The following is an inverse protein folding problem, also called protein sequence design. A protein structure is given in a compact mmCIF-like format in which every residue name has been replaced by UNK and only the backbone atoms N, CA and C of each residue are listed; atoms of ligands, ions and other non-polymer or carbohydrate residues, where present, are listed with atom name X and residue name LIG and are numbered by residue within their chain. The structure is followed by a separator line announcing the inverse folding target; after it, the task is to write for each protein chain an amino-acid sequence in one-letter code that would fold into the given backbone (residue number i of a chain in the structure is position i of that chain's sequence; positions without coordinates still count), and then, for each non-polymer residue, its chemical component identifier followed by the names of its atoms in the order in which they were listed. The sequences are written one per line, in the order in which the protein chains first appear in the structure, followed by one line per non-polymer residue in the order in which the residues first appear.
data_IF_644390315640
#
_entry.id   IF_644390315640
#
_cell.length_a   1.000
_cell.length_b   1.000
_cell.length_c   1.000
_cell.angle_alpha   90.00
_cell.angle_beta   90.00
_cell.angle_gamma   90.00
#
_symmetry.space_group_name_H-M   'P 1'
#
loop_
_entity.id
_entity.type
_entity.pdbx_description
1 polymer ?
#
# COMPACT_ATOMS: atom_id res chain seq x y z
N UNK A 1 -20.30 58.73 5.67
CA UNK A 1 -19.64 58.04 4.91
C UNK A 1 -19.04 56.70 5.51
N UNK A 2 -20.05 55.41 5.06
CA UNK A 2 -20.16 53.83 6.09
C UNK A 2 -19.17 53.40 5.09
N UNK A 3 -17.94 52.94 5.43
CA UNK A 3 -17.50 51.33 4.45
C UNK A 3 -18.07 50.22 4.80
N UNK A 4 -18.45 49.56 3.51
CA UNK A 4 -19.48 48.41 3.95
C UNK A 4 -18.25 47.18 3.92
N UNK A 5 -17.96 46.37 4.83
CA UNK A 5 -16.72 45.50 5.01
C UNK A 5 -17.54 44.37 3.77
N UNK A 6 -16.08 43.80 3.31
CA UNK A 6 -16.94 42.64 2.54
C UNK A 6 -16.70 41.37 3.34
N UNK A 7 -17.24 40.54 3.62
CA UNK A 7 -17.19 39.36 4.22
C UNK A 7 -16.76 38.38 3.11
N UNK A 8 -15.11 37.83 3.66
CA UNK A 8 -14.82 36.67 2.89
C UNK A 8 -15.38 35.47 3.45
N UNK A 9 -16.40 34.94 2.35
CA UNK A 9 -16.83 33.64 2.13
C UNK A 9 -16.06 32.31 1.78
N UNK A 10 -15.68 31.71 2.70
CA UNK A 10 -14.83 30.19 3.31
C UNK A 10 -15.30 29.76 1.95
N UNK A 11 -15.34 29.22 0.83
CA UNK A 11 -16.03 28.19 0.28
C UNK A 11 -15.11 26.89 0.81
N UNK A 12 -15.99 26.16 1.45
CA UNK A 12 -16.33 24.22 1.52
C UNK A 12 -16.37 24.16 0.39
N UNK A 13 -15.18 23.68 -0.03
CA UNK A 13 -15.06 22.50 -1.32
C UNK A 13 -15.51 21.37 -0.64
N UNK A 14 -16.26 20.66 -0.65
CA UNK A 14 -16.81 19.32 -0.23
C UNK A 14 -15.96 18.39 -1.10
N UNK A 15 -15.41 17.94 -0.95
CA UNK A 15 -14.58 16.67 -1.41
C UNK A 15 -15.67 15.52 -1.95
N UNK A 16 -15.82 14.98 -3.34
CA UNK A 16 -16.70 14.55 -3.90
C UNK A 16 -16.85 12.62 -2.96
N UNK A 17 -18.20 13.21 -2.10
CA UNK A 17 -18.97 11.60 -1.69
C UNK A 17 -18.99 10.56 -2.66
N UNK A 18 -18.43 10.19 -3.29
CA UNK A 18 -18.39 9.40 -4.24
C UNK A 18 -18.01 8.15 -3.56
N UNK A 19 -19.11 6.74 -3.51
CA UNK A 19 -18.97 5.61 -3.99
C UNK A 19 -19.32 5.00 -2.69
N UNK A 20 -20.11 4.99 -1.37
CA UNK A 20 -20.94 4.10 -0.56
C UNK A 20 -22.08 3.54 -1.31
N UNK A 21 -22.30 3.55 -2.43
CA UNK A 21 -23.55 2.93 -3.26
C UNK A 21 -23.32 2.64 -4.06
N UNK A 22 -21.71 2.28 -5.00
CA UNK A 22 -21.24 1.52 -5.65
C UNK A 22 -21.49 -0.03 -5.73
N UNK A 23 -21.73 -1.09 -5.83
CA UNK A 23 -21.96 -2.58 -5.93
C UNK A 23 -20.57 -2.98 -5.89
N UNK A 24 -20.54 -4.05 -4.67
CA UNK A 24 -19.40 -4.27 -3.94
C UNK A 24 -17.79 -4.65 -5.08
N UNK A 25 -18.41 -5.75 -6.35
CA UNK A 25 -17.50 -5.55 -7.58
C UNK A 25 -17.02 -4.41 -7.80
N UNK A 26 -17.47 -3.11 -8.00
CA UNK A 26 -16.86 -2.39 -9.17
C UNK A 26 -16.42 -1.69 -8.08
N UNK A 27 -16.42 -1.61 -6.49
CA UNK A 27 -15.33 -1.20 -5.37
C UNK A 27 -14.24 -1.80 -5.39
N UNK A 28 -14.20 -3.27 -5.23
CA UNK A 28 -13.01 -4.47 -5.29
C UNK A 28 -12.48 -3.98 -6.52
N UNK A 29 -13.05 -3.89 -7.55
CA UNK A 29 -11.73 -3.65 -9.08
C UNK A 29 -10.85 -2.70 -9.20
N UNK A 30 -12.15 -1.44 -8.27
CA UNK A 30 -11.42 0.40 -8.32
C UNK A 30 -10.14 -0.15 -7.65
N UNK A 31 -10.29 -0.59 -5.99
CA UNK A 31 -9.42 -0.88 -5.70
C UNK A 31 -8.14 -1.33 -6.35
N UNK A 32 -8.55 -2.63 -6.58
CA UNK A 32 -6.81 -3.21 -7.31
C UNK A 32 -6.57 -2.55 -8.32
N UNK A 33 -7.12 -1.91 -9.20
CA UNK A 33 -6.44 -1.26 -10.70
C UNK A 33 -5.77 0.14 -9.58
N UNK A 34 -6.14 0.95 -8.22
CA UNK A 34 -5.43 1.93 -8.29
C UNK A 34 -4.09 0.74 -7.31
N UNK A 35 -4.41 -0.17 -6.60
CA UNK A 35 -3.03 -1.15 -6.39
C UNK A 35 -2.22 -1.29 -7.29
N UNK A 36 -2.29 -1.69 -8.37
CA UNK A 36 -1.78 -2.00 -9.94
C UNK A 36 -1.05 -0.58 -10.38
N UNK A 37 -1.67 0.44 -10.02
CA UNK A 37 -1.52 1.58 -10.72
C UNK A 37 -0.04 2.05 -9.64
N UNK A 38 -0.15 2.26 -8.27
CA UNK A 38 0.67 2.83 -7.41
C UNK A 38 1.97 1.97 -7.38
N UNK A 39 1.27 0.63 -7.73
CA UNK A 39 2.27 -0.88 -7.33
C UNK A 39 3.33 -1.00 -8.93
N UNK A 40 3.04 0.03 -10.42
CA UNK A 40 3.72 -0.31 -11.43
C UNK A 40 4.79 0.89 -11.01
N UNK A 41 4.52 2.15 -10.42
CA UNK A 41 5.15 3.14 -10.35
C UNK A 41 6.25 3.03 -9.42
N UNK A 42 6.39 2.27 -8.10
CA UNK A 42 7.48 1.74 -7.45
C UNK A 42 8.04 0.73 -7.92
N UNK A 43 7.52 -0.38 -8.49
CA UNK A 43 8.57 -1.01 -9.75
C UNK A 43 8.98 -0.49 -10.75
N UNK A 44 8.96 0.77 -11.27
CA UNK A 44 9.32 1.12 -12.49
C UNK A 44 10.74 2.10 -12.19
N UNK A 45 10.75 3.06 -11.18
CA UNK A 45 11.13 4.53 -11.14
C UNK A 45 11.75 4.64 -9.75
N UNK A 46 13.05 4.56 -9.86
CA UNK A 46 14.50 4.65 -8.88
C UNK A 46 15.09 5.59 -9.21
N UNK A 47 14.59 6.57 -10.14
CA UNK A 47 16.13 7.83 -10.09
C UNK A 47 15.12 8.97 -9.53
N UNK A 48 13.96 9.42 -9.28
CA UNK A 48 13.32 10.54 -8.91
C UNK A 48 12.40 10.43 -7.43
N UNK A 49 12.30 9.34 -7.22
CA UNK A 49 11.81 8.36 -6.03
C UNK A 49 11.92 9.28 -4.68
N UNK A 50 11.26 9.45 -3.73
CA UNK A 50 11.87 9.62 -2.10
C UNK A 50 12.08 8.05 -1.99
N UNK A 51 11.86 6.88 -1.95
CA UNK A 51 12.19 5.90 -1.96
C UNK A 51 12.76 4.94 -2.86
N UNK A 52 13.22 3.78 -2.98
CA UNK A 52 14.45 2.96 -3.70
C UNK A 52 13.22 2.25 -4.75
N UNK A 53 13.37 2.00 -5.80
CA UNK A 53 12.92 1.30 -6.75
C UNK A 53 12.47 -0.28 -5.91
N UNK A 54 11.38 -0.68 -5.61
CA UNK A 54 11.07 -1.89 -5.44
C UNK A 54 11.52 -3.12 -6.55
N UNK A 55 12.26 -3.73 -5.84
CA UNK A 55 13.07 -5.17 -6.91
C UNK A 55 11.93 -6.11 -7.11
N UNK A 56 10.52 -6.37 -6.11
CA UNK A 56 10.12 -7.24 -5.87
C UNK A 56 8.31 -6.72 -5.35
N UNK A 57 7.79 -6.42 -5.59
CA UNK A 57 6.28 -5.72 -5.82
C UNK A 57 5.42 -6.96 -5.52
N UNK A 58 4.13 -7.35 -4.67
CA UNK A 58 3.02 -8.22 -4.74
C UNK A 58 2.08 -6.63 -4.46
N UNK A 59 0.76 -7.17 -4.76
CA UNK A 59 -0.41 -6.28 -4.69
C UNK A 59 -1.24 -7.75 -4.00
N UNK A 60 -2.10 -6.91 -2.97
CA UNK A 60 -3.74 -7.92 -2.45
C UNK A 60 -3.14 -9.43 -2.26
N UNK A 61 -2.11 -9.67 -1.81
CA UNK A 61 -1.41 -11.11 -1.04
C UNK A 61 -2.77 -11.33 0.58
N UNK A 62 -3.24 -12.80 -0.50
CA UNK A 62 -3.71 -12.90 1.04
C UNK A 62 -3.30 -13.72 2.34
N UNK A 63 -4.10 -13.38 3.23
CA UNK A 63 -3.14 -13.57 4.72
C UNK A 63 -2.27 -15.63 4.63
N UNK A 64 -2.83 -15.81 4.32
CA UNK A 64 -2.74 -17.67 3.87
C UNK A 64 -0.99 -17.20 3.35
N UNK A 65 -0.68 -16.10 1.81
CA UNK A 65 0.52 -16.05 1.35
C UNK A 65 1.37 -15.57 2.33
N UNK A 66 0.94 -14.63 3.11
CA UNK A 66 2.17 -14.10 4.18
C UNK A 66 2.51 -14.60 5.42
N UNK A 67 1.16 -15.55 6.07
CA UNK A 67 1.23 -16.44 7.05
C UNK A 67 0.85 -15.28 8.39
N UNK A 68 0.68 -14.07 8.18
CA UNK A 68 0.20 -13.37 9.31
C UNK A 68 -1.15 -13.02 8.65
N UNK A 69 -1.89 -12.02 10.10
CA UNK A 69 -3.14 -11.48 10.11
C UNK A 69 -2.87 -10.30 9.02
N UNK A 70 -1.97 -10.06 8.96
CA UNK A 70 -1.55 -8.54 7.99
C UNK A 70 -1.78 -9.41 6.49
N UNK A 71 -2.43 -8.77 5.86
CA UNK A 71 -2.85 -8.93 4.01
C UNK A 71 -2.84 -7.34 3.96
N UNK A 72 -1.52 -6.84 3.89
CA UNK A 72 -1.18 -5.92 2.87
C UNK A 72 -2.09 -5.74 1.45
N UNK A 73 -1.93 -4.61 1.09
CA UNK A 73 -2.61 -3.96 -0.42
C UNK A 73 -1.86 -4.18 -1.54
N UNK A 74 -0.61 -3.83 -0.91
CA UNK A 74 0.62 -3.36 -1.49
C UNK A 74 1.90 -3.79 -0.54
N UNK A 75 2.48 -4.91 -0.47
CA UNK A 75 4.05 -5.19 -0.21
C UNK A 75 5.54 -5.11 -1.40
N UNK A 76 6.10 -4.60 -0.87
CA UNK A 76 7.64 -4.28 -1.59
C UNK A 76 8.47 -5.00 -1.27
N UNK A 77 9.36 -5.28 -1.66
CA UNK A 77 11.05 -5.30 -1.05
C UNK A 77 12.24 -4.57 -1.87
N UNK A 78 13.20 -4.54 -1.49
CA UNK A 78 14.73 -3.94 -1.84
C UNK A 78 15.31 -4.75 -1.47
N UNK A 79 16.61 -5.26 -1.83
CA UNK A 79 17.65 -5.82 -1.63
C UNK A 79 19.09 -4.50 -2.01
N UNK A 80 19.35 -4.06 -1.01
CA UNK A 80 20.39 -3.30 -1.30
C UNK A 80 21.96 -4.56 -0.27
N UNK A 81 22.65 -3.66 0.77
CA UNK A 81 22.97 -4.47 1.83
C UNK A 81 22.55 -5.50 3.01
N UNK A 82 21.30 -5.08 3.06
CA UNK A 82 19.92 -6.04 3.52
C UNK A 82 18.85 -5.58 3.11
N UNK A 83 18.04 -6.33 3.51
CA UNK A 83 16.30 -6.47 2.58
C UNK A 83 15.19 -5.45 3.78
N UNK A 84 15.08 -4.84 2.90
CA UNK A 84 13.84 -3.71 2.87
C UNK A 84 12.81 -3.77 2.57
N UNK A 85 11.49 -4.24 3.58
CA UNK A 85 10.14 -4.29 3.15
C UNK A 85 9.52 -2.64 3.18
N UNK A 86 8.82 -2.86 2.51
CA UNK A 86 7.52 -1.26 1.83
C UNK A 86 6.37 -2.24 2.27
N UNK A 87 5.36 -1.87 3.44
CA UNK A 87 4.36 -1.79 3.19
C UNK A 87 3.33 -0.94 3.05
N UNK A 88 2.13 -0.77 2.25
CA UNK A 88 1.35 0.10 1.69
C UNK A 88 -0.11 -0.22 1.81
N UNK A 89 -0.78 0.90 2.37
CA UNK A 89 -2.30 0.71 2.36
C UNK A 89 -3.28 1.44 1.97
N UNK A 90 -4.29 0.63 0.84
CA UNK A 90 -4.28 1.82 0.26
C UNK A 90 -6.08 1.98 0.82
N UNK A 91 -6.54 3.06 0.67
CA UNK A 91 -7.92 3.33 1.17
C UNK A 91 -8.43 5.04 -0.08
N UNK A 92 -9.34 4.56 -0.20
CA UNK A 92 -10.37 5.18 -1.44
C UNK A 92 -11.51 5.83 -0.76
N UNK A 93 -11.37 5.88 0.40
CA UNK A 93 -12.71 6.48 0.81
C UNK A 93 -12.46 7.05 2.49
N UNK A 94 -12.87 7.93 2.75
CA UNK A 94 -12.55 8.43 4.57
C UNK A 94 -13.06 7.31 5.72
N UNK A 95 -14.09 6.08 5.35
CA UNK A 95 -14.46 5.22 6.09
C UNK A 95 -13.67 3.93 5.80
N UNK A 96 -12.75 3.70 5.29
CA UNK A 96 -12.11 2.72 4.94
C UNK A 96 -11.11 3.17 6.09
N UNK A 97 -10.22 4.73 5.89
CA UNK A 97 -9.18 4.83 6.73
C UNK A 97 -9.70 4.97 7.97
N UNK A 98 -10.70 5.16 8.29
CA UNK A 98 -11.30 4.90 10.19
C UNK A 98 -11.59 3.55 10.37
N UNK A 99 -12.43 2.57 9.46
CA UNK A 99 -12.38 1.98 9.91
C UNK A 99 -10.69 0.72 9.69
N UNK A 100 -9.89 1.19 9.04
CA UNK A 100 -8.21 0.24 9.29
C UNK A 100 -7.74 0.89 10.83
N UNK A 101 -8.18 1.93 11.50
CA UNK A 101 -7.57 2.20 12.84
C UNK A 101 -7.76 0.72 13.53
N UNK A 102 -9.40 0.82 13.44
CA UNK A 102 -10.02 -0.87 14.18
C UNK A 102 -9.28 -1.96 14.22
N UNK A 103 -8.22 -2.20 13.20
CA UNK A 103 -7.89 -3.77 12.92
C UNK A 103 -6.70 -3.91 13.73
N UNK A 104 -7.01 -5.24 13.95
CA UNK A 104 -6.00 -6.01 15.28
C UNK A 104 -4.37 -5.40 14.76
N UNK A 105 -3.92 -5.66 13.75
CA UNK A 105 -2.50 -5.45 12.84
C UNK A 105 -2.44 -3.48 13.63
N UNK A 106 -3.07 -2.83 14.08
CA UNK A 106 -2.93 -1.35 14.07
C UNK A 106 -3.04 -1.24 15.72
N UNK A 107 -3.21 -2.38 16.46
CA UNK A 107 -3.22 -2.34 18.34
C UNK A 107 -1.73 -2.27 18.19
N UNK A 108 -1.63 -1.09 19.73
CA UNK A 108 -0.54 -1.20 20.62
C UNK A 108 0.27 -2.75 20.60
N UNK A 109 1.63 -2.90 20.69
CA UNK A 109 2.46 -4.21 20.71
C UNK A 109 2.09 -5.15 19.55
N UNK A 110 0.96 -4.73 18.60
CA UNK A 110 1.25 -5.76 17.25
C UNK A 110 2.49 -5.42 16.47
N UNK A 111 2.88 -6.55 15.96
CA UNK A 111 4.02 -6.72 15.10
C UNK A 111 3.84 -7.41 13.60
N UNK A 112 3.72 -5.62 12.57
CA UNK A 112 2.71 -5.69 11.63
C UNK A 112 4.09 -5.96 10.85
N UNK A 113 4.05 -5.79 9.22
CA UNK A 113 5.44 -6.08 8.12
C UNK A 113 5.30 -4.83 7.97
N UNK A 114 6.96 -4.59 6.89
CA UNK A 114 7.00 -3.24 6.68
C UNK A 114 7.93 -2.46 7.83
N UNK A 115 9.39 -2.58 6.85
CA UNK A 115 9.94 -1.20 7.70
C UNK A 115 9.83 -0.04 7.00
N UNK A 116 9.02 -0.11 6.72
CA UNK A 116 8.39 1.41 5.69
C UNK A 116 7.14 1.34 5.75
N UNK A 117 6.03 2.36 6.22
CA UNK A 117 4.28 1.86 6.24
C UNK A 117 4.27 3.11 5.79
N UNK A 118 3.40 3.09 4.85
CA UNK A 118 2.71 3.84 3.54
C UNK A 118 1.08 3.90 4.10
N UNK A 119 0.40 5.07 4.14
CA UNK A 119 -1.34 4.83 3.35
C UNK A 119 -0.84 5.55 1.93
N UNK A 120 -1.57 5.14 1.00
CA UNK A 120 -1.81 5.78 -0.23
C UNK A 120 -3.39 5.86 -0.61
N UNK A 121 -3.33 7.18 -1.01
CA UNK A 121 -4.57 7.66 -1.30
C UNK A 121 -5.26 8.70 -2.01
N UNK A 122 -6.12 9.22 -2.78
CA UNK A 122 -6.25 10.09 -3.59
C UNK A 122 -5.91 11.24 -3.23
N UNK A 123 -5.24 12.20 -3.98
CA UNK A 123 -4.65 13.77 -2.90
C UNK A 123 -6.35 14.03 -1.88
N UNK A 124 -5.90 14.80 -0.63
CA UNK A 124 -6.38 15.31 0.29
C UNK A 124 -8.00 14.53 0.79
N UNK A 125 -7.45 12.95 0.47
CA UNK A 125 -8.00 12.47 1.30
C UNK A 125 -8.71 12.37 3.10
N UNK A 126 -7.13 12.24 3.27
CA UNK A 126 -6.50 11.88 4.53
C UNK A 126 -5.71 13.57 4.70
N UNK A 127 -5.27 13.71 6.06
CA UNK A 127 -4.23 14.37 6.07
C UNK A 127 -3.15 14.20 6.96
N UNK A 128 -1.91 14.86 6.98
CA UNK A 128 -0.87 13.86 7.83
C UNK A 128 -1.28 14.36 8.99
N UNK A 129 -2.07 14.83 9.90
CA UNK A 129 -2.05 14.90 11.58
C UNK A 129 -3.18 13.86 11.55
N UNK A 130 -3.75 13.03 10.87
CA UNK A 130 -4.25 12.14 10.57
C UNK A 130 -3.85 10.54 11.13
N UNK A 131 -2.62 10.65 10.35
CA UNK A 131 -1.89 9.37 10.41
C UNK A 131 -1.27 8.84 11.90
N UNK A 132 -1.31 7.33 11.75
CA UNK A 132 -0.74 6.59 13.09
C UNK A 132 0.84 6.88 13.13
N UNK A 133 1.70 7.32 14.00
CA UNK A 133 2.89 7.50 14.70
C UNK A 133 3.39 6.92 13.89
N UNK A 134 4.71 7.16 13.12
CA UNK A 134 5.55 6.71 12.17
C UNK A 134 5.23 6.38 10.64
N UNK A 135 4.04 6.61 10.55
CA UNK A 135 3.38 5.91 9.10
C UNK A 135 3.41 7.31 8.67
N UNK A 136 3.88 6.89 6.64
CA UNK A 136 4.18 7.92 5.55
C UNK A 136 2.54 8.15 5.17
N UNK A 137 2.72 9.03 4.32
CA UNK A 137 1.81 9.25 3.23
C UNK A 137 1.60 9.95 2.05
N UNK A 138 0.90 8.83 0.91
CA UNK A 138 1.31 9.21 -0.66
C UNK A 138 -0.04 9.41 -1.01
N UNK A 139 -0.06 10.85 -1.57
CA UNK A 139 -0.96 11.04 -2.74
C UNK A 139 -0.63 9.93 -3.87
N UNK A 140 -1.99 9.40 -4.77
CA UNK A 140 -1.82 9.32 -6.13
C UNK A 140 -3.09 9.25 -6.92
N UNK A 141 -2.75 10.41 -7.62
CA UNK A 141 -3.94 11.32 -9.03
C UNK A 141 -3.86 10.25 -9.87
N UNK A 142 -3.60 9.06 -10.26
CA UNK A 142 -3.98 8.16 -11.16
C UNK A 142 -2.93 7.87 -12.29
N UNK A 143 -1.81 9.06 -12.03
CA UNK A 143 -0.49 9.32 -12.99
C UNK A 143 0.68 9.16 -12.20
N UNK A 144 0.67 10.10 -11.06
CA UNK A 144 2.10 10.01 -10.12
C UNK A 144 1.65 9.96 -8.73
N UNK A 145 2.77 9.82 -7.97
CA UNK A 145 3.33 9.53 -6.39
C UNK A 145 3.56 10.89 -6.22
N UNK A 146 2.61 11.45 -4.76
CA UNK A 146 3.01 12.77 -4.00
C UNK A 146 3.28 12.25 -2.98
N UNK A 147 4.59 11.58 -2.18
CA UNK A 147 5.25 12.41 -0.79
C UNK A 147 4.79 12.96 0.02
N UNK A 148 3.87 13.20 0.70
CA UNK A 148 3.32 14.12 1.51
C UNK A 148 4.12 14.17 3.06
N UNK A 149 4.02 12.94 3.30
CA UNK A 149 4.83 12.31 4.92
C UNK A 149 5.33 11.18 4.42
N UNK A 150 6.85 11.10 4.81
CA UNK A 150 8.00 10.31 4.86
C UNK A 150 7.57 9.53 6.23
N UNK A 151 7.86 7.83 6.33
CA UNK A 151 7.43 7.28 7.73
C UNK A 151 8.98 7.46 8.25
N UNK A 152 8.78 6.66 9.51
CA UNK A 152 10.10 6.05 10.24
C UNK A 152 10.13 4.92 10.40
N UNK A 153 11.23 4.25 10.17
CA UNK A 153 11.62 3.03 10.16
C UNK A 153 11.56 2.37 11.48
N UNK A 154 10.56 1.19 10.85
CA UNK A 154 10.25 0.42 12.02
C UNK A 154 11.26 -1.38 12.10
N UNK A 155 12.33 -1.37 13.00
CA UNK A 155 13.35 -2.01 13.44
C UNK A 155 12.85 -3.38 13.24
N UNK A 156 13.57 -4.34 13.60
CA UNK A 156 13.59 -6.19 13.46
C UNK A 156 12.67 -6.25 14.63
N UNK A 157 13.19 -6.00 15.37
CA UNK A 157 12.26 -5.99 16.55
C UNK A 157 10.80 -5.56 16.35
N UNK A 158 10.31 -4.64 16.11
CA UNK A 158 9.05 -4.35 16.07
C UNK A 158 8.04 -4.55 14.95
N UNK A 159 8.85 -5.75 14.06
CA UNK A 159 7.78 -5.92 13.13
C UNK A 159 7.61 -7.37 12.82
N UNK A 160 6.90 -7.99 12.47
CA UNK A 160 6.68 -9.66 11.79
C UNK A 160 7.52 -10.30 10.54
N UNK A 161 9.05 -10.17 11.01
CA UNK A 161 10.01 -10.43 10.04
C UNK A 161 9.98 -12.16 9.97
N UNK A 162 8.99 -13.05 10.46
CA UNK A 162 8.61 -14.04 10.16
C UNK A 162 7.49 -14.04 8.49
N UNK A 163 6.36 -13.13 9.10
CA UNK A 163 5.37 -13.35 7.64
C UNK A 163 6.44 -12.46 6.84
N UNK A 164 7.28 -11.35 7.06
CA UNK A 164 8.02 -11.22 5.72
C UNK A 164 8.63 -11.88 4.94
N UNK A 165 9.81 -12.93 5.60
CA UNK A 165 10.48 -13.85 4.89
C UNK A 165 9.49 -15.00 4.30
N UNK A 166 8.25 -15.26 5.09
CA UNK A 166 7.17 -16.50 4.79
C UNK A 166 6.69 -16.09 3.51
N UNK A 167 6.68 -14.08 3.37
CA UNK A 167 5.97 -13.71 1.97
C UNK A 167 7.06 -13.84 0.95
N UNK A 168 7.95 -13.65 1.12
CA UNK A 168 9.58 -13.57 0.16
C UNK A 168 9.12 -15.17 -0.85
N UNK A 169 9.34 -15.86 0.33
CA UNK A 169 10.12 -16.97 -0.03
C UNK A 169 8.46 -18.28 -1.14
N UNK A 170 7.28 -17.45 -0.47
CA UNK A 170 5.90 -17.75 -1.02
C UNK A 170 6.04 -16.83 -2.76
N UNK A 171 6.27 -15.92 -2.86
CA UNK A 171 6.59 -15.25 -4.48
C UNK A 171 7.71 -15.76 -4.94
N UNK A 172 9.17 -16.11 -4.48
CA UNK A 172 10.13 -17.02 -4.74
C UNK A 172 9.62 -18.29 -5.56
N UNK A 173 8.43 -18.89 -4.82
CA UNK A 173 8.37 -19.93 -5.34
C UNK A 173 7.24 -19.86 -6.18
N UNK A 174 6.68 -18.95 -6.58
CA UNK A 174 5.79 -18.77 -7.55
C UNK A 174 6.04 -18.09 -8.38
N UNK A 175 7.67 -17.88 -8.49
CA UNK A 175 8.65 -17.57 -10.02
C UNK A 175 8.56 -15.82 -10.25
N UNK A 176 8.23 -15.26 -8.78
CA UNK A 176 8.50 -13.49 -9.31
C UNK A 176 9.44 -13.20 -9.83
N UNK A 177 9.30 -12.48 -11.02
CA UNK A 177 10.25 -12.04 -11.75
C UNK A 177 11.05 -10.35 -10.94
N UNK A 178 12.28 -9.84 -11.01
CA UNK A 178 12.88 -8.76 -10.70
C UNK A 178 11.88 -7.74 -11.14
N UNK A 179 11.39 -6.85 -10.57
CA UNK A 179 10.72 -5.55 -11.24
C UNK A 179 9.31 -6.01 -11.85
N UNK A 180 8.69 -6.87 -11.94
CA UNK A 180 7.37 -7.47 -12.48
C UNK A 180 6.59 -7.07 -10.97
N UNK A 181 5.06 -6.05 -11.62
CA UNK A 181 4.27 -6.48 -10.00
C UNK A 181 3.66 -7.27 -9.87
N UNK A 182 3.16 -8.33 -9.14
CA UNK A 182 2.71 -9.18 -8.89
C UNK A 182 1.12 -9.31 -7.93
N UNK A 183 -0.13 -9.78 -7.99
CA UNK A 183 -1.02 -10.14 -7.96
C UNK A 183 -1.84 -11.25 -7.38
N UNK A 184 -2.57 -10.71 -6.40
CA UNK A 184 -3.42 -12.29 -6.54
C UNK A 184 -3.90 -12.92 -7.33
N UNK A 185 -4.50 -12.53 -8.74
CA UNK A 185 -4.57 -13.16 -9.99
C UNK A 185 -3.33 -14.27 -10.74
N UNK A 186 -2.42 -13.30 -10.70
CA UNK A 186 -1.34 -13.82 -11.09
C UNK A 186 -1.16 -15.57 -10.47
N UNK A 187 -1.61 -15.98 -8.82
CA UNK A 187 -1.61 -17.18 -8.44
C UNK A 187 -2.80 -18.04 -8.09
N UNK A 188 -4.01 -17.64 -9.25
CA UNK A 188 -5.31 -18.45 -9.38
C UNK A 188 -5.10 -19.00 -10.51
N UNK A 189 -4.44 -19.27 -11.49
CA UNK A 189 -4.07 -19.76 -12.77
C UNK A 189 -2.76 -20.55 -12.42
N UNK A 190 -3.38 -22.21 -11.82
CA UNK A 190 -2.06 -22.64 -11.42
C UNK A 190 -1.16 -22.82 -12.37
N UNK A 191 0.49 -22.01 -12.30
CA UNK A 191 1.37 -21.89 -12.45
C UNK A 191 2.52 -23.19 -11.70
N UNK A 192 1.40 -24.45 -11.44
CA UNK A 192 2.54 -25.53 -10.72
C UNK A 192 3.83 -25.45 -12.38
N UNK A 193 5.01 -25.01 -11.67
CA UNK A 193 6.47 -25.37 -12.54
C UNK A 193 6.53 -26.76 -13.01
N UNK A 194 6.62 -26.83 -14.00
CA UNK A 194 6.14 -28.26 -14.99
C UNK A 194 7.54 -29.11 -14.12
N UNK A 195 7.82 -30.05 -13.37
CA UNK A 195 8.26 -31.10 -12.89
C UNK A 195 9.02 -31.46 -13.90
N UNK A 196 10.67 -30.79 -14.07
CA UNK A 196 11.37 -31.49 -15.37
C UNK A 196 11.47 -32.73 -15.27
N UNK A 197 10.99 -33.15 -16.20
CA UNK A 197 11.07 -34.89 -16.71
C UNK A 197 12.22 -35.34 -16.28
N UNK A 198 12.43 -35.80 -15.49
CA UNK A 198 13.46 -37.06 -14.84
C UNK A 198 14.07 -37.67 -15.83
N UNK A 199 14.89 -37.52 -16.93
CA UNK A 199 15.64 -38.20 -17.60
C UNK A 199 16.32 -39.52 -17.25
#
# INVERSE_FOLDING_TARGET
MGVRGVRKGTIHIQAPTIEAEAPKEVRERKHHDFCLGVATILAKDSRKGKIPRLGICAVELSSSTTGSREAPDIIGFVHNLKVNSYLFEIKLSREDFLADKKKVCRKAGYKGMGCWRFYVTPPNLISPDELPNRWGLIYYDGKKLDFVVMPTIFHEDERDMWAEENTLCNLIRRGVVYGKVFDNDDFKEGSRVPRGKKK
#
